data_IF_769718334642
#
_entry.id   IF_769718334642
#
_cell.length_a   1.000
_cell.length_b   1.000
_cell.length_c   1.000
_cell.angle_alpha   90.00
_cell.angle_beta   90.00
_cell.angle_gamma   90.00
#
_symmetry.space_group_name_H-M   'P 1'
#
loop_
_entity.id
_entity.type
_entity.pdbx_description
1 polymer ?
#
# COMPACT_ATOMS: atom_id res chain seq x y z
N UNK A 1 8.39 -60.49 -5.51
CA UNK A 1 7.82 -59.61 -4.16
C UNK A 1 9.42 -59.12 -4.35
N UNK A 2 9.49 -58.00 -5.44
CA UNK A 2 9.12 -56.33 -4.79
C UNK A 2 8.94 -56.39 -3.27
N UNK A 3 10.06 -55.55 -2.94
CA UNK A 3 10.26 -54.84 -1.19
C UNK A 3 11.24 -54.36 -1.35
N UNK A 4 12.27 -54.07 -1.91
CA UNK A 4 13.47 -52.82 -1.94
C UNK A 4 12.89 -52.03 -1.02
N UNK A 5 13.01 -51.41 0.15
CA UNK A 5 12.22 -50.54 0.16
C UNK A 5 13.47 -49.51 1.44
N UNK A 6 14.26 -49.31 0.56
CA UNK A 6 15.27 -47.98 1.23
C UNK A 6 14.54 -47.23 2.81
N UNK A 7 14.61 -47.26 3.77
CA UNK A 7 14.62 -46.16 5.07
C UNK A 7 15.74 -46.23 5.81
N UNK A 8 16.69 -46.41 5.44
CA UNK A 8 17.94 -45.73 6.19
C UNK A 8 18.80 -44.60 5.97
N UNK A 9 18.22 -43.59 6.12
CA UNK A 9 18.69 -42.19 5.65
C UNK A 9 17.56 -41.26 6.06
N UNK A 10 17.36 -40.21 7.18
CA UNK A 10 17.50 -39.03 7.86
C UNK A 10 16.77 -39.01 9.20
N UNK A 11 17.79 -39.18 10.67
CA UNK A 11 17.61 -37.82 10.90
C UNK A 11 16.40 -37.21 11.35
N UNK A 12 15.71 -37.36 12.43
CA UNK A 12 14.91 -36.21 13.34
C UNK A 12 15.08 -34.67 12.89
N UNK A 13 14.05 -34.56 11.75
CA UNK A 13 13.62 -33.00 12.45
C UNK A 13 12.62 -33.05 12.84
N UNK A 14 13.43 -32.68 14.25
CA UNK A 14 12.53 -31.76 15.28
C UNK A 14 13.06 -30.57 14.80
N UNK A 15 11.90 -29.91 14.23
CA UNK A 15 12.32 -28.68 13.56
C UNK A 15 11.53 -27.94 14.71
N UNK A 16 12.52 -27.62 16.01
CA UNK A 16 12.49 -26.12 16.34
C UNK A 16 11.67 -25.51 15.92
N UNK A 17 11.07 -24.92 17.22
CA UNK A 17 9.69 -23.74 17.38
C UNK A 17 10.72 -22.82 17.09
N UNK A 18 11.34 -22.57 16.25
CA UNK A 18 11.79 -20.62 15.93
C UNK A 18 10.65 -19.80 15.69
N UNK A 19 10.08 -19.07 16.61
CA UNK A 19 9.26 -18.05 16.64
C UNK A 19 9.35 -16.83 15.06
N UNK A 20 8.77 -17.70 13.92
CA UNK A 20 8.24 -17.14 12.95
C UNK A 20 7.16 -16.60 13.37
N UNK A 21 7.04 -15.49 14.61
CA UNK A 21 5.56 -14.78 14.32
C UNK A 21 5.53 -14.44 12.84
N UNK A 22 5.12 -15.20 12.18
CA UNK A 22 4.17 -14.81 10.69
C UNK A 22 3.55 -13.95 10.65
N UNK A 23 3.60 -12.77 10.62
CA UNK A 23 2.85 -11.63 10.01
C UNK A 23 1.67 -12.30 9.25
N UNK A 24 0.40 -12.77 9.54
CA UNK A 24 -0.72 -13.52 8.74
C UNK A 24 -1.20 -12.71 7.64
N UNK A 25 -0.46 -11.98 7.26
CA UNK A 25 -0.66 -10.83 5.71
C UNK A 25 -1.47 -11.60 4.93
N UNK A 26 -2.68 -11.11 4.77
CA UNK A 26 -3.48 -11.71 3.26
C UNK A 26 -2.94 -11.44 2.13
N UNK A 27 -3.06 -11.34 1.06
CA UNK A 27 -2.29 -10.89 -0.20
C UNK A 27 -3.03 -9.65 -0.26
N UNK A 28 -3.93 -9.07 -0.14
CA UNK A 28 -4.22 -7.50 -0.16
C UNK A 28 -3.36 -6.91 0.61
N UNK A 29 -3.23 -7.13 1.73
CA UNK A 29 -2.57 -6.68 3.10
C UNK A 29 -1.16 -6.25 2.58
N UNK A 30 -0.77 -7.40 1.48
CA UNK A 30 1.06 -7.38 0.94
C UNK A 30 1.08 -6.32 -0.20
N UNK A 31 -0.58 -6.10 -0.67
CA UNK A 31 -0.31 -5.29 -2.31
C UNK A 31 -0.11 -3.67 -1.19
N UNK A 32 -1.23 -3.66 -0.18
CA UNK A 32 -0.97 -2.20 0.38
C UNK A 32 1.02 -1.91 1.27
N UNK A 33 1.27 -2.84 0.90
CA UNK A 33 2.16 -2.43 1.43
C UNK A 33 3.15 -2.23 0.29
N UNK A 34 3.18 -2.99 -0.62
CA UNK A 34 3.92 -2.46 -2.20
C UNK A 34 3.13 -0.56 -1.98
N UNK A 35 1.86 -0.72 -2.26
CA UNK A 35 1.72 0.90 -2.50
C UNK A 35 2.13 1.75 -1.51
N UNK A 36 2.41 1.02 0.19
CA UNK A 36 3.22 2.38 1.02
C UNK A 36 4.62 2.22 0.52
N UNK A 37 5.87 1.63 -0.04
CA UNK A 37 7.09 1.57 -0.52
C UNK A 37 6.83 1.93 -1.58
N UNK A 38 6.03 2.10 -2.16
CA UNK A 38 6.15 3.38 -3.77
C UNK A 38 5.83 4.34 -3.32
N UNK A 39 4.62 4.58 -1.98
CA UNK A 39 4.64 5.87 -1.35
C UNK A 39 6.05 6.73 -0.83
N UNK A 40 6.79 5.56 -0.41
CA UNK A 40 7.96 6.13 0.43
C UNK A 40 9.19 6.57 -0.58
N UNK A 41 8.84 5.93 -1.94
CA UNK A 41 9.99 6.28 -2.81
C UNK A 41 9.74 7.47 -3.48
N UNK A 42 8.31 8.03 -3.43
CA UNK A 42 7.57 8.98 -3.98
C UNK A 42 8.26 10.64 -3.02
N UNK A 43 7.64 9.91 -1.72
CA UNK A 43 7.73 11.42 -1.02
C UNK A 43 9.20 11.81 -0.63
N UNK A 44 10.30 10.28 -1.17
CA UNK A 44 12.05 10.90 -1.10
C UNK A 44 12.12 11.46 -2.24
N UNK A 45 11.44 11.38 -3.18
CA UNK A 45 11.63 11.71 -4.61
C UNK A 45 11.45 13.39 -4.40
N UNK A 46 10.08 13.95 -3.82
CA UNK A 46 9.70 14.67 -3.82
C UNK A 46 10.34 15.79 -2.86
N UNK A 47 11.11 15.62 -2.32
CA UNK A 47 11.83 15.93 -1.10
C UNK A 47 12.95 16.36 -1.25
N UNK A 48 13.84 15.89 -2.80
CA UNK A 48 14.45 16.65 -3.36
C UNK A 48 14.01 17.33 -4.56
N UNK A 49 13.27 17.62 -4.59
CA UNK A 49 12.60 18.67 -5.81
C UNK A 49 12.27 18.10 -6.98
N UNK A 50 12.21 16.82 -7.01
CA UNK A 50 11.65 16.56 -8.12
C UNK A 50 9.99 16.03 -8.59
N UNK A 51 9.58 16.89 -9.64
CA UNK A 51 8.31 16.16 -9.98
C UNK A 51 7.82 14.67 -9.87
N UNK A 52 6.70 14.23 -9.45
CA UNK A 52 6.42 13.10 -9.68
C UNK A 52 5.50 12.49 -10.55
N UNK A 53 6.00 11.39 -10.77
CA UNK A 53 4.96 10.99 -12.32
C UNK A 53 3.56 10.23 -11.80
N UNK A 54 2.77 9.91 -12.58
CA UNK A 54 1.86 8.79 -12.25
C UNK A 54 1.59 7.72 -10.77
N UNK A 55 2.88 6.83 -11.25
CA UNK A 55 2.39 5.87 -10.06
C UNK A 55 2.38 6.69 -9.17
N UNK A 56 4.04 7.33 -8.88
CA UNK A 56 4.14 8.16 -7.66
C UNK A 56 3.15 9.33 -6.74
N UNK A 57 2.34 9.80 -8.03
CA UNK A 57 1.66 10.89 -7.54
C UNK A 57 0.35 9.39 -6.85
N UNK A 58 -0.31 8.56 -7.49
CA UNK A 58 -0.78 7.88 -6.74
C UNK A 58 -0.66 7.19 -5.70
N UNK A 59 0.47 6.50 -5.42
CA UNK A 59 0.75 5.85 -4.41
C UNK A 59 1.12 6.90 -3.50
N UNK A 60 1.60 8.38 -2.87
CA UNK A 60 1.44 9.35 -1.92
C UNK A 60 -0.01 9.18 -2.11
N UNK A 61 -0.67 9.80 -2.47
CA UNK A 61 -2.28 9.81 -2.12
C UNK A 61 -3.18 8.68 -1.54
N UNK A 62 -2.40 7.62 -2.18
CA UNK A 62 -3.46 6.33 -1.53
C UNK A 62 -2.61 6.22 -0.13
N UNK A 63 -1.51 6.51 0.00
CA UNK A 63 -0.93 6.24 0.80
C UNK A 63 -1.61 7.42 2.04
N UNK A 64 -1.59 8.42 1.75
CA UNK A 64 -2.32 9.30 2.65
C UNK A 64 -3.77 9.31 3.20
N UNK A 65 -4.66 8.84 2.42
CA UNK A 65 -5.67 7.91 2.64
C UNK A 65 -5.73 7.25 3.42
N UNK A 66 -4.71 5.98 3.42
CA UNK A 66 -4.81 4.80 4.13
C UNK A 66 -4.25 4.84 5.49
N UNK A 67 -3.59 6.60 5.85
CA UNK A 67 -2.77 6.59 6.97
C UNK A 67 -4.47 7.28 7.69
N UNK A 68 -4.65 8.94 7.24
CA UNK A 68 -5.81 8.91 7.80
C UNK A 68 -7.04 7.74 8.12
N UNK A 69 -7.50 7.22 7.23
CA UNK A 69 -8.82 6.49 7.56
C UNK A 69 -7.90 5.34 9.08
N UNK A 70 -6.16 4.86 9.26
CA UNK A 70 -5.78 4.63 10.17
C UNK A 70 -6.25 5.66 11.28
N UNK A 71 -6.04 6.69 11.53
CA UNK A 71 -6.29 7.52 12.43
C UNK A 71 -7.90 8.03 13.00
N UNK A 72 -8.48 7.40 12.11
CA UNK A 72 -10.18 7.11 12.56
C UNK A 72 -10.55 8.31 12.12
N UNK A 73 -10.09 9.22 10.83
CA UNK A 73 -10.60 10.37 10.13
C UNK A 73 -11.70 9.47 9.36
N UNK A 74 -12.89 10.22 9.09
CA UNK A 74 -14.24 9.97 8.02
C UNK A 74 -13.51 9.65 6.43
N UNK A 75 -14.73 9.17 6.09
CA UNK A 75 -14.82 8.68 4.84
C UNK A 75 -14.94 10.22 4.20
N UNK A 76 -15.61 11.24 4.64
CA UNK A 76 -15.59 12.57 4.21
C UNK A 76 -14.37 13.66 4.21
N UNK A 77 -13.47 13.56 5.54
CA UNK A 77 -12.67 14.08 5.65
C UNK A 77 -11.25 13.02 4.52
N UNK A 78 -11.38 12.11 4.38
CA UNK A 78 -10.11 11.66 3.46
C UNK A 78 -10.62 11.75 2.45
N UNK A 79 -12.17 12.13 1.72
CA UNK A 79 -12.09 12.66 0.32
C UNK A 79 -11.71 14.37 0.06
N UNK A 80 -11.59 15.16 0.70
CA UNK A 80 -10.97 16.07 0.55
C UNK A 80 -9.68 16.19 0.88
N UNK A 81 -9.24 15.64 2.47
CA UNK A 81 -8.09 15.42 2.22
C UNK A 81 -7.20 14.77 1.35
N UNK A 82 -7.18 13.89 0.26
CA UNK A 82 -7.01 13.69 -0.45
C UNK A 82 -6.59 14.66 -1.70
N UNK A 83 -7.32 15.61 -1.77
CA UNK A 83 -7.22 16.77 -2.93
C UNK A 83 -5.86 18.00 -2.47
N UNK A 84 -5.76 17.63 -1.12
CA UNK A 84 -4.32 18.31 -0.45
C UNK A 84 -2.99 18.22 -0.57
N UNK A 85 -2.77 16.89 -0.70
CA UNK A 85 -1.81 15.76 -0.69
C UNK A 85 -0.94 16.71 -1.77
N UNK A 86 -1.23 16.77 -2.99
CA UNK A 86 -0.45 17.48 -4.03
C UNK A 86 -0.98 18.39 -4.94
N UNK A 87 -0.45 19.10 -5.16
CA UNK A 87 -0.67 20.39 -6.11
C UNK A 87 -0.52 20.03 -7.66
N UNK A 88 -0.19 20.81 -8.29
CA UNK A 88 -0.49 20.78 -9.96
C UNK A 88 1.44 20.80 -9.91
N UNK A 89 1.82 21.48 -8.92
CA UNK A 89 3.30 21.57 -9.49
C UNK A 89 4.40 20.92 -9.03
N UNK A 90 4.33 19.62 -7.89
CA UNK A 90 4.48 18.39 -7.47
C UNK A 90 4.30 17.46 -8.76
N UNK A 91 3.72 17.65 -9.70
CA UNK A 91 3.86 16.50 -10.54
C UNK A 91 4.36 16.89 -12.05
N UNK A 92 4.56 16.20 -12.56
CA UNK A 92 4.91 16.41 -14.08
C UNK A 92 3.95 16.45 -14.96
N UNK A 93 3.83 17.07 -15.83
CA UNK A 93 2.68 17.92 -16.84
C UNK A 93 2.12 16.89 -17.60
N UNK A 94 0.78 17.17 -17.29
CA UNK A 94 -0.02 15.90 -18.17
C UNK A 94 -0.79 14.81 -16.84
N UNK A 95 0.28 14.74 -16.02
CA UNK A 95 -0.44 13.47 -14.72
C UNK A 95 -1.85 14.08 -14.30
N UNK A 96 -1.88 15.43 -14.15
CA UNK A 96 -3.58 15.65 -13.14
C UNK A 96 -4.24 15.23 -13.77
N UNK A 97 -4.17 15.46 -14.94
CA UNK A 97 -5.36 15.04 -16.50
C UNK A 97 -5.83 13.96 -16.02
N UNK A 98 -4.09 12.95 -15.81
CA UNK A 98 -4.51 11.03 -16.18
C UNK A 98 -5.27 10.63 -15.01
N UNK A 99 -5.36 11.57 -13.73
CA UNK A 99 -5.55 11.16 -12.28
C UNK A 99 -7.25 11.70 -12.41
N UNK A 100 -8.28 11.70 -13.03
CA UNK A 100 -9.32 11.85 -12.72
C UNK A 100 -10.15 11.36 -11.30
N UNK A 101 -9.52 9.93 -10.76
CA UNK A 101 -10.26 10.01 -9.32
C UNK A 101 -9.19 8.66 -9.14
N UNK A 102 -9.07 8.76 -7.76
CA UNK A 102 -8.25 7.92 -6.78
C UNK A 102 -9.23 6.31 -6.16
N UNK A 103 -9.66 5.43 -6.09
CA UNK A 103 -10.42 4.71 -5.01
C UNK A 103 -9.33 3.63 -4.82
N UNK A 104 -9.67 3.93 -2.98
CA UNK A 104 -9.00 2.94 -1.62
C UNK A 104 -9.57 2.25 -1.03
N UNK A 105 -9.53 1.29 -1.09
CA UNK A 105 -10.40 0.49 -0.03
C UNK A 105 -9.58 0.33 1.18
N UNK A 106 -9.69 1.60 2.44
CA UNK A 106 -9.07 1.45 3.53
C UNK A 106 -10.00 1.07 4.58
N UNK A 107 -9.02 0.73 6.02
CA UNK A 107 -9.33 -0.04 6.70
C UNK A 107 -9.59 1.39 8.39
N UNK A 108 -11.17 1.12 8.24
CA UNK A 108 -11.28 2.58 9.33
C UNK A 108 -11.70 1.60 10.65
N UNK A 109 -11.78 2.08 12.03
CA UNK A 109 -11.99 1.74 13.36
C UNK A 109 -13.09 0.44 12.99
N UNK A 110 -14.17 1.23 12.35
CA UNK A 110 -15.10 0.39 12.02
C UNK A 110 -15.52 -0.26 11.01
N UNK A 111 -14.90 -0.56 10.33
CA UNK A 111 -14.72 -1.36 9.21
C UNK A 111 -13.87 -1.28 7.77
N UNK A 112 -13.65 -1.96 7.15
CA UNK A 112 -13.30 -1.43 5.26
C UNK A 112 -14.16 -1.20 4.44
N UNK A 113 -13.62 0.45 4.54
CA UNK A 113 -14.90 1.39 3.07
C UNK A 113 -13.81 1.66 1.99
N UNK A 114 -14.50 1.70 1.06
CA UNK A 114 -14.09 2.19 -0.11
C UNK A 114 -13.79 4.00 -0.02
N UNK A 115 -12.59 4.78 -0.36
CA UNK A 115 -12.54 6.05 -0.52
C UNK A 115 -12.02 6.45 -1.73
N UNK A 116 -13.05 7.39 -2.45
CA UNK A 116 -13.16 7.58 -3.77
C UNK A 116 -12.65 9.34 -3.91
N UNK A 117 -11.34 9.43 -3.81
CA UNK A 117 -11.09 11.13 -3.74
C UNK A 117 -11.48 11.52 -5.86
N UNK A 118 -12.22 12.38 -6.39
CA UNK A 118 -12.14 13.15 -7.38
C UNK A 118 -11.19 14.31 -7.43
N UNK A 119 -10.54 14.05 -8.78
CA UNK A 119 -9.33 15.39 -9.07
C UNK A 119 -8.62 15.74 -7.44
N UNK A 120 -7.49 14.26 -7.80
CA UNK A 120 -6.89 14.49 -5.84
C UNK A 120 -5.85 15.53 -6.50
N UNK A 121 -5.51 15.71 -7.69
CA UNK A 121 -4.87 17.26 -7.84
C UNK A 121 -4.98 18.63 -8.29
N UNK A 122 -4.97 19.69 -8.04
CA UNK A 122 -5.51 20.70 -7.95
C UNK A 122 -4.23 21.41 -8.49
#
# INVERSE_FOLDING_TARGET
MLTQALFIARRTDNTKNNGNTKMELTPREKDKLLIFTAALLAERRRARGLKLNYPEAVALITAAIMEGARDGRSVAELMHEGTTVLSREDVMDGVAEMIPDIQVEATFPDGTKLVTVHHPIV
#
